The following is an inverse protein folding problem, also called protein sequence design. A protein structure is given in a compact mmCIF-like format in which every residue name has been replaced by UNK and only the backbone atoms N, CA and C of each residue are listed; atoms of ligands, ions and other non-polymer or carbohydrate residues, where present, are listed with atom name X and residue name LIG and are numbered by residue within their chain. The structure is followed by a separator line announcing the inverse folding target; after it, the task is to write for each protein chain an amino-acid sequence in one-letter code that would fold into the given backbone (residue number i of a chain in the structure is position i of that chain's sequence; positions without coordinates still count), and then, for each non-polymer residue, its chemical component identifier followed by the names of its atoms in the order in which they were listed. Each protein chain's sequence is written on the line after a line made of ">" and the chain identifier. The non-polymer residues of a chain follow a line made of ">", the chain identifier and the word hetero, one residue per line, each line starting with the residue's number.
data_IF_694780352996
#
_entry.id   IF_694780352996
#
_cell.length_a   1.000
_cell.length_b   1.000
_cell.length_c   1.000
_cell.angle_alpha   90.00
_cell.angle_beta   90.00
_cell.angle_gamma   90.00
#
_symmetry.space_group_name_H-M   'P 1'
#
loop_
_entity.id
_entity.type
_entity.pdbx_description
1 polymer ?
#
# COMPACT_ATOMS: atom_id res chain seq x y z
N UNK A 1 7.14 17.48 9.48
CA UNK A 1 7.20 18.55 8.64
C UNK A 1 8.68 18.49 7.86
N UNK A 2 8.42 18.75 6.94
CA UNK A 2 10.33 18.91 6.47
C UNK A 2 9.70 19.95 4.78
N UNK A 3 11.09 19.96 4.70
CA UNK A 3 11.30 20.85 3.34
C UNK A 3 11.79 20.56 2.23
N UNK A 4 11.89 20.65 1.09
CA UNK A 4 12.14 20.24 -0.20
C UNK A 4 12.17 20.73 -1.65
N UNK A 5 12.23 19.59 -2.47
CA UNK A 5 11.98 20.40 -3.93
C UNK A 5 11.39 19.27 -4.67
N UNK A 6 10.53 19.25 -5.88
CA UNK A 6 10.46 18.34 -6.54
C UNK A 6 11.73 18.06 -7.56
N UNK A 7 11.90 19.17 -8.35
CA UNK A 7 13.43 18.76 -9.22
C UNK A 7 14.65 19.89 -8.51
N UNK A 8 15.30 19.84 -9.31
CA UNK A 8 16.54 20.70 -8.98
C UNK A 8 16.09 22.22 -9.34
N UNK A 9 15.95 22.05 -10.53
CA UNK A 9 15.39 23.45 -10.92
C UNK A 9 13.59 24.11 -10.74
N UNK A 10 13.58 23.54 -9.74
CA UNK A 10 11.83 23.76 -8.93
C UNK A 10 12.29 24.77 -7.68
N UNK A 11 11.18 25.32 -6.73
CA UNK A 11 11.30 26.19 -5.62
C UNK A 11 11.30 24.98 -4.49
N UNK A 12 12.19 25.00 -3.47
CA UNK A 12 12.16 24.31 -2.42
C UNK A 12 10.55 24.76 -1.72
N UNK A 13 10.08 23.60 -1.19
CA UNK A 13 8.84 24.15 -0.34
C UNK A 13 8.53 22.70 1.04
N UNK A 14 7.69 23.66 1.49
CA UNK A 14 7.24 22.70 2.93
C UNK A 14 6.08 21.60 2.61
N UNK A 15 6.28 20.95 3.67
CA UNK A 15 5.67 20.02 3.75
C UNK A 15 5.49 19.08 4.82
N UNK A 16 3.81 19.46 5.55
CA UNK A 16 3.30 18.96 6.47
C UNK A 16 2.48 17.14 6.21
N UNK A 17 2.77 15.88 7.09
CA UNK A 17 2.25 14.85 6.86
C UNK A 17 1.45 14.33 7.97
N UNK A 18 0.13 14.06 7.87
CA UNK A 18 -0.24 13.37 9.23
C UNK A 18 -0.79 12.40 8.68
N UNK A 19 -0.61 10.91 9.26
CA UNK A 19 -1.56 9.88 8.60
C UNK A 19 -1.37 9.07 9.99
N UNK A 20 -2.86 8.12 9.75
CA UNK A 20 -3.61 7.74 11.37
C UNK A 20 -4.14 6.37 10.61
N UNK A 21 -3.12 5.30 10.85
CA UNK A 21 -3.93 4.21 10.17
C UNK A 21 -4.38 2.51 11.66
N UNK A 22 -5.32 2.14 11.21
CA UNK A 22 -5.91 0.34 11.78
C UNK A 22 -5.70 -0.51 11.11
N UNK A 23 -5.89 -1.63 11.48
CA UNK A 23 -5.88 -3.27 10.95
C UNK A 23 -7.43 -3.74 11.56
N UNK A 24 -7.88 -4.36 10.69
CA UNK A 24 -9.61 -4.64 11.01
C UNK A 24 -9.55 -5.72 9.77
N UNK A 25 -10.41 -6.83 9.98
CA UNK A 25 -10.79 -7.93 9.11
C UNK A 25 -12.09 -8.05 8.77
N UNK A 26 -12.82 -6.80 8.92
CA UNK A 26 -13.71 -6.89 8.68
C UNK A 26 -14.58 -5.32 7.62
N UNK A 27 -13.42 -4.30 8.06
CA UNK A 27 -13.64 -3.12 7.06
C UNK A 27 -12.25 -2.40 6.15
N UNK A 28 -12.58 -1.93 5.56
CA UNK A 28 -11.17 -1.39 4.79
C UNK A 28 -11.61 -0.11 4.37
N UNK A 29 -11.11 0.83 4.35
CA UNK A 29 -10.95 2.07 4.13
C UNK A 29 -8.94 3.17 3.95
N UNK A 30 -8.92 3.73 2.88
CA UNK A 30 -7.84 4.63 2.52
C UNK A 30 -8.49 5.65 1.73
N UNK A 31 -8.27 6.98 2.20
CA UNK A 31 -8.64 8.64 2.08
C UNK A 31 -7.26 9.37 2.86
N UNK A 32 -7.18 9.44 1.36
CA UNK A 32 -6.21 11.09 1.44
C UNK A 32 -6.86 12.20 0.89
N UNK A 33 -6.00 13.25 2.07
CA UNK A 33 -6.57 14.97 1.82
C UNK A 33 -5.06 15.28 1.50
N UNK A 34 -5.16 16.24 1.26
CA UNK A 34 -4.04 17.33 0.22
C UNK A 34 -4.43 18.93 0.75
N UNK A 35 -3.93 20.17 1.60
CA UNK A 35 -4.45 20.81 1.33
C UNK A 35 -6.37 21.17 2.16
N UNK A 36 -6.68 20.13 2.90
CA UNK A 36 -7.92 20.26 3.16
C UNK A 36 -8.82 19.75 2.13
N UNK A 37 -8.06 19.40 1.33
CA UNK A 37 -8.49 18.62 -0.41
C UNK A 37 -9.30 17.53 -0.16
N UNK A 38 -9.96 16.45 -0.36
CA UNK A 38 -10.53 15.05 -0.66
C UNK A 38 -9.55 14.83 -2.18
N UNK A 39 -8.64 13.83 -1.90
CA UNK A 39 -8.04 13.22 -3.48
C UNK A 39 -9.18 11.47 -3.26
N UNK A 40 -9.72 12.15 -4.70
CA UNK A 40 -9.95 10.55 -4.78
C UNK A 40 -9.24 9.70 -5.42
N UNK A 41 -8.14 9.66 -6.07
CA UNK A 41 -6.82 8.96 -6.53
C UNK A 41 -6.03 8.68 -5.96
N UNK A 42 -5.58 9.65 -4.78
CA UNK A 42 -4.39 9.92 -3.88
C UNK A 42 -3.00 10.89 -4.46
N UNK A 43 -2.68 9.70 -5.54
CA UNK A 43 -1.39 10.31 -6.26
C UNK A 43 0.01 9.81 -5.24
N UNK A 44 0.62 11.05 -5.63
CA UNK A 44 2.13 10.98 -4.51
C UNK A 44 1.90 10.54 -2.85
N UNK A 45 0.56 10.71 -2.48
CA UNK A 45 0.28 10.42 -0.69
C UNK A 45 0.13 8.73 -1.26
N UNK A 46 -1.07 8.18 -2.05
CA UNK A 46 -0.81 6.91 -2.50
C UNK A 46 0.29 5.98 -2.62
N UNK A 47 1.50 6.42 -3.61
CA UNK A 47 2.56 5.44 -3.59
C UNK A 47 3.09 5.46 -2.66
N UNK A 48 3.62 6.74 -1.53
CA UNK A 48 4.24 6.58 -0.50
C UNK A 48 3.76 5.62 0.35
N UNK A 49 2.32 6.02 0.40
CA UNK A 49 1.55 4.13 1.32
C UNK A 49 1.88 3.46 0.72
N UNK A 50 1.81 3.09 -0.22
CA UNK A 50 1.95 1.29 -1.11
C UNK A 50 3.04 0.95 -1.19
N UNK A 51 4.52 2.06 -0.99
CA UNK A 51 5.65 1.56 -1.06
C UNK A 51 5.99 1.36 0.22
N UNK A 52 5.62 2.25 1.36
CA UNK A 52 6.38 2.04 2.66
C UNK A 52 5.81 1.08 3.49
N UNK A 53 4.41 0.71 3.18
CA UNK A 53 3.20 -0.17 4.11
C UNK A 53 4.13 -2.18 3.43
N UNK A 54 4.07 -1.94 2.08
CA UNK A 54 4.69 -3.05 1.24
C UNK A 54 6.48 -3.43 2.03
N UNK A 55 7.20 -2.28 1.78
CA UNK A 55 8.55 -2.74 2.37
C UNK A 55 8.30 -2.98 4.06
N UNK A 56 7.88 -2.22 4.78
CA UNK A 56 7.79 -1.94 6.35
C UNK A 56 7.14 -3.80 6.71
N UNK A 57 6.19 -4.24 5.98
CA UNK A 57 5.53 -5.68 6.29
C UNK A 57 5.89 -6.76 5.95
N UNK A 58 6.77 -6.63 4.76
CA UNK A 58 7.50 -7.48 4.03
C UNK A 58 8.57 -7.64 5.01
N UNK A 59 9.89 -6.46 5.33
CA UNK A 59 10.64 -6.70 6.08
C UNK A 59 10.60 -7.35 7.52
N UNK A 60 9.59 -6.68 8.49
CA UNK A 60 8.95 -7.66 9.57
C UNK A 60 8.74 -9.25 9.55
N UNK A 61 8.07 -9.57 8.22
CA UNK A 61 7.36 -11.23 7.95
C UNK A 61 9.13 -11.48 7.61
N UNK A 62 10.11 -11.37 6.89
CA UNK A 62 11.26 -11.70 6.64
C UNK A 62 11.82 -11.89 8.08
N UNK A 63 12.05 -10.70 9.06
CA UNK A 63 12.83 -10.68 10.12
C UNK A 63 12.56 -11.46 10.51
N UNK A 64 10.94 -12.10 11.46
CA UNK A 64 10.56 -12.80 12.37
C UNK A 64 10.11 -13.90 11.79
N UNK A 65 10.67 -14.38 10.31
CA UNK A 65 10.45 -15.87 9.88
C UNK A 65 9.32 -16.66 9.14
N UNK A 66 8.00 -15.84 9.35
CA UNK A 66 6.81 -16.04 9.05
C UNK A 66 6.36 -16.47 7.67
N UNK A 67 6.97 -16.23 6.77
CA UNK A 67 7.37 -16.99 5.49
C UNK A 67 7.42 -18.05 5.52
N UNK A 68 7.08 -19.09 4.86
CA UNK A 68 7.20 -20.38 4.60
C UNK A 68 8.31 -20.56 3.14
N UNK A 69 9.75 -21.60 3.08
CA UNK A 69 10.63 -21.75 2.59
C UNK A 69 10.17 -21.84 0.84
N UNK A 70 10.33 -20.51 0.15
CA UNK A 70 9.96 -20.25 -1.31
C UNK A 70 9.24 -19.63 -1.36
N UNK A 71 7.99 -19.19 -0.56
CA UNK A 71 6.85 -18.05 -0.20
C UNK A 71 7.15 -17.07 -1.14
N UNK A 72 6.35 -16.36 -2.08
CA UNK A 72 6.47 -15.30 -2.23
C UNK A 72 6.15 -14.54 -1.80
N UNK A 73 6.75 -13.02 -2.08
CA UNK A 73 6.47 -11.48 -1.49
C UNK A 73 5.06 -11.09 -1.48
N UNK A 74 4.23 -10.54 -0.58
CA UNK A 74 3.16 -9.60 -0.53
C UNK A 74 2.78 -8.85 -1.11
N UNK A 75 2.02 -8.40 -1.83
CA UNK A 75 2.00 -7.20 -2.12
C UNK A 75 0.72 -6.31 -1.47
N UNK A 76 0.38 -5.11 -2.06
CA UNK A 76 -0.25 -3.97 -1.32
C UNK A 76 -1.86 -4.37 -0.85
N UNK A 77 -2.78 -5.17 -2.08
CA UNK A 77 -3.95 -5.63 -2.09
C UNK A 77 -3.79 -6.39 -1.15
N UNK A 78 -3.25 -7.45 -0.32
CA UNK A 78 -3.09 -8.10 1.11
C UNK A 78 -3.12 -7.07 2.25
N UNK A 79 -2.10 -5.96 2.22
CA UNK A 79 -2.43 -4.76 3.27
C UNK A 79 -3.96 -4.31 3.38
N UNK A 80 -3.99 -3.64 1.75
CA UNK A 80 -4.80 -2.84 1.76
C UNK A 80 -6.40 -3.53 2.00
N UNK A 81 -6.57 -4.83 2.15
CA UNK A 81 -8.04 -5.64 2.17
C UNK A 81 -7.95 -5.41 4.26
N UNK A 82 -7.25 -5.09 4.74
CA UNK A 82 -7.37 -4.89 6.39
C UNK A 82 -6.88 -3.67 6.54
N UNK A 83 -6.38 -2.86 5.67
CA UNK A 83 -6.04 -1.57 5.96
C UNK A 83 -7.36 0.04 6.27
N UNK A 84 -7.33 0.14 7.69
CA UNK A 84 -7.57 1.69 7.35
C UNK A 84 -6.94 2.74 7.48
N UNK A 85 -6.93 3.82 6.86
CA UNK A 85 -6.00 4.99 6.81
C UNK A 85 -6.56 6.02 6.08
N UNK A 86 -5.82 7.03 6.99
CA UNK A 86 -6.36 8.34 6.49
C UNK A 86 -4.96 9.11 6.74
N UNK A 87 -5.14 9.66 5.44
CA UNK A 87 -3.59 10.90 5.49
C UNK A 87 -4.18 12.32 5.26
N UNK A 88 -3.73 13.07 5.56
CA UNK A 88 -3.55 14.79 5.39
C UNK A 88 -2.27 14.78 5.29
N UNK A 89 -2.00 15.43 4.39
CA UNK A 89 -0.48 16.25 3.63
C UNK A 89 -0.74 17.94 3.19
N UNK A 90 -0.31 18.71 4.18
CA UNK A 90 -0.36 20.14 3.50
C UNK A 90 1.05 20.63 2.97
N UNK A 91 1.09 21.09 1.58
CA UNK A 91 1.82 21.57 1.48
C UNK A 91 2.06 22.93 0.84
N UNK A 92 3.15 24.12 0.58
CA UNK A 92 2.99 25.12 0.42
C UNK A 92 3.22 25.24 -1.55
N UNK A 93 3.28 24.35 -2.16
CA UNK A 93 3.13 24.10 -3.55
C UNK A 93 2.43 22.76 -3.73
N UNK A 94 2.10 22.72 -4.69
CA UNK A 94 0.70 21.54 -5.09
C UNK A 94 1.04 21.41 -6.42
N UNK A 95 0.95 20.16 -7.24
CA UNK A 95 1.10 20.22 -8.42
C UNK A 95 -0.01 18.67 -8.48
N UNK A 96 -1.14 19.13 -10.03
CA UNK A 96 -2.34 18.15 -9.42
C UNK A 96 -1.55 17.35 -10.93
N UNK A 97 -1.99 15.87 -11.00
CA UNK A 97 -1.79 14.88 -12.09
C UNK A 97 -3.04 15.45 -13.21
N UNK A 98 -4.27 16.47 -13.01
CA UNK A 98 -5.05 16.72 -13.79
C UNK A 98 -6.05 17.92 -13.19
N UNK A 99 -6.90 18.37 -14.38
CA UNK A 99 -7.64 19.56 -14.05
C UNK A 99 -9.04 19.18 -12.69
N UNK A 100 -9.12 18.17 -12.19
CA UNK A 100 -10.27 17.22 -11.58
C UNK A 100 -9.64 17.69 -10.58
N UNK A 101 -8.05 17.60 -10.42
CA UNK A 101 -7.76 18.03 -8.77
C UNK A 101 -7.84 16.61 -8.14
N UNK A 102 -7.92 15.68 -8.25
CA UNK A 102 -8.65 13.97 -7.63
C UNK A 102 -7.14 13.55 -7.68
N UNK A 103 -6.11 13.92 -7.62
CA UNK A 103 -4.58 13.27 -7.45
C UNK A 103 -3.40 14.24 -7.58
N UNK A 104 -2.80 14.10 -6.93
CA UNK A 104 -1.51 15.19 -6.59
C UNK A 104 -0.11 14.67 -7.01
N UNK A 105 0.72 14.76 -7.79
CA UNK A 105 1.89 14.43 -8.66
C UNK A 105 3.99 15.15 -7.90
N UNK A 106 3.87 15.53 -6.99
CA UNK A 106 4.64 16.16 -6.21
C UNK A 106 5.88 14.92 -5.52
N UNK A 107 6.62 14.92 -7.06
CA UNK A 107 7.75 14.02 -6.34
C UNK A 107 8.35 14.12 -4.87
N UNK A 108 8.87 15.23 -4.43
CA UNK A 108 9.17 15.24 -3.23
C UNK A 108 7.91 14.69 -2.07
N UNK A 109 6.65 14.78 -2.57
CA UNK A 109 6.12 14.55 -1.41
C UNK A 109 6.02 12.95 -1.57
N UNK A 110 5.68 12.14 -2.32
CA UNK A 110 6.28 11.10 -2.61
C UNK A 110 7.45 10.32 -1.87
N UNK A 111 8.16 10.95 -1.86
CA UNK A 111 9.41 10.27 -1.64
C UNK A 111 9.63 10.91 -0.10
N UNK A 112 9.08 11.76 0.39
CA UNK A 112 9.70 12.30 1.91
C UNK A 112 8.55 11.44 2.78
N UNK A 113 7.24 11.21 2.18
CA UNK A 113 6.35 10.61 2.78
C UNK A 113 6.70 9.40 3.04
N UNK A 114 7.36 8.42 1.86
CA UNK A 114 7.67 7.05 1.89
C UNK A 114 8.71 7.50 2.78
N UNK A 115 9.64 7.69 2.95
CA UNK A 115 10.56 7.71 3.69
C UNK A 115 10.40 7.79 5.03
N UNK A 116 9.25 8.92 5.34
CA UNK A 116 8.93 9.30 6.83
C UNK A 116 8.52 8.00 7.05
N UNK A 117 7.11 7.33 6.36
CA UNK A 117 6.36 5.56 6.80
C UNK A 117 7.28 4.98 7.17
N UNK A 118 8.21 4.46 6.20
CA UNK A 118 9.26 3.34 6.46
C UNK A 118 10.03 3.76 7.94
N UNK A 119 10.33 4.54 7.93
CA UNK A 119 11.35 4.84 9.59
C UNK A 119 9.94 4.70 10.19
N UNK A 120 8.52 5.37 10.53
CA UNK A 120 7.78 5.29 11.75
C UNK A 120 7.26 3.86 11.55
N UNK A 121 7.23 2.99 10.38
CA UNK A 121 6.50 1.63 10.87
C UNK A 121 7.72 1.10 11.24
N UNK A 122 8.53 0.91 11.00
CA UNK A 122 9.84 0.40 11.98
C UNK A 122 9.76 0.66 13.63
N UNK A 123 9.77 1.86 13.66
CA UNK A 123 9.89 2.26 14.97
C UNK A 123 8.33 1.82 15.73
N UNK A 124 7.12 1.72 14.82
CA UNK A 124 6.26 1.51 15.38
C UNK A 124 5.94 -0.24 15.64
N UNK A 125 6.77 -1.24 14.87
CA UNK A 125 6.42 -2.61 14.79
C UNK A 125 7.40 -3.18 15.84
N UNK A 126 8.57 -2.35 16.37
CA UNK A 126 9.67 -2.33 17.47
C UNK A 126 8.88 -1.92 18.69
N UNK A 127 8.08 -0.95 19.37
CA UNK A 127 7.54 -0.30 20.06
C UNK A 127 5.97 -1.08 20.15
N UNK A 128 5.20 -1.71 19.61
CA UNK A 128 4.12 -2.45 19.70
C UNK A 128 4.63 -3.92 19.03
N UNK A 129 5.36 -4.75 19.39
CA UNK A 129 5.37 -6.23 19.03
C UNK A 129 4.03 -6.88 19.23
N UNK A 130 3.03 -6.95 19.85
CA UNK A 130 1.85 -7.64 19.75
C UNK A 130 1.01 -7.20 18.60
N UNK A 131 0.67 -5.78 18.78
CA UNK A 131 0.02 -5.38 17.37
C UNK A 131 0.59 -5.74 15.83
N UNK A 132 2.23 -5.12 16.36
CA UNK A 132 2.79 -5.81 14.59
C UNK A 132 2.28 -7.22 14.32
N UNK A 133 2.13 -8.07 15.13
CA UNK A 133 2.28 -9.80 14.83
C UNK A 133 0.85 -9.86 14.59
N UNK A 134 0.11 -9.07 15.16
CA UNK A 134 -1.78 -9.00 14.60
C UNK A 134 -1.93 -8.62 13.63
N UNK A 135 -1.34 -7.90 12.79
CA UNK A 135 -1.15 -7.12 11.08
C UNK A 135 -0.58 -7.65 10.71
N UNK A 136 1.14 -8.57 10.85
CA UNK A 136 1.72 -9.62 9.86
C UNK A 136 0.70 -10.90 9.59
N UNK A 137 0.16 -11.26 11.18
CA UNK A 137 -0.89 -12.72 10.89
C UNK A 137 -1.89 -12.08 9.70
N UNK A 138 -2.52 -10.86 10.02
CA UNK A 138 -3.79 -10.87 9.05
C UNK A 138 -3.41 -11.05 7.48
N UNK A 139 -2.48 -9.57 7.50
CA UNK A 139 -2.14 -10.08 5.67
C UNK A 139 -1.64 -11.03 5.45
N UNK A 140 -0.50 -12.26 5.72
CA UNK A 140 -0.37 -13.25 5.64
C UNK A 140 -1.17 -13.86 5.14
N UNK A 141 -2.64 -13.96 6.02
CA UNK A 141 -3.90 -14.90 5.86
C UNK A 141 -4.48 -13.99 4.36
N UNK A 142 -4.30 -12.72 4.18
CA UNK A 142 -5.11 -12.25 3.15
C UNK A 142 -4.61 -12.98 1.96
N UNK A 143 -3.22 -12.51 2.00
CA UNK A 143 -2.06 -13.03 0.55
C UNK A 143 -2.59 -14.62 0.38
N UNK A 144 -2.15 -15.33 1.54
CA UNK A 144 -2.56 -16.84 0.88
C UNK A 144 -3.91 -17.03 0.81
N UNK A 145 -4.93 -16.33 1.34
CA UNK A 145 -6.21 -16.31 0.92
C UNK A 145 -6.36 -16.33 -0.80
N UNK A 146 -5.22 -14.97 -1.12
CA UNK A 146 -6.04 -14.41 -2.86
C UNK A 146 -4.75 -15.59 -3.84
N UNK A 147 -3.98 -16.08 -2.93
CA UNK A 147 -3.54 -17.14 -3.76
C UNK A 147 -4.02 -18.51 -4.08
N UNK A 148 -4.59 -19.04 -3.07
CA UNK A 148 -5.56 -20.07 -2.98
C UNK A 148 -6.81 -20.15 -4.23
N UNK A 149 -7.30 -18.84 -4.02
CA UNK A 149 -8.79 -18.19 -5.51
C UNK A 149 -7.56 -18.17 -6.56
N UNK A 150 -6.86 -17.56 -6.70
CA UNK A 150 -6.48 -17.66 -8.13
C UNK A 150 -6.16 -18.74 -8.54
N UNK A 151 -4.96 -19.82 -8.02
CA UNK A 151 -4.92 -21.09 -8.16
C UNK A 151 -6.30 -21.55 -8.58
N UNK A 152 -7.29 -21.82 -7.61
CA UNK A 152 -8.50 -22.44 -8.04
C UNK A 152 -8.93 -22.05 -8.95
N UNK A 153 -9.11 -20.69 -9.47
CA UNK A 153 -9.63 -20.16 -10.55
C UNK A 153 -8.90 -20.79 -11.55
N UNK A 154 -7.71 -20.63 -11.87
CA UNK A 154 -6.46 -21.10 -12.65
C UNK A 154 -7.07 -22.97 -13.45
N UNK A 155 -7.13 -23.39 -12.30
CA UNK A 155 -7.46 -24.79 -12.14
C UNK A 155 -8.84 -25.23 -12.91
N UNK A 156 -9.94 -24.39 -13.01
CA UNK A 156 -11.18 -24.56 -13.10
C UNK A 156 -11.22 -23.73 -15.07
N UNK A 157 -10.35 -22.76 -15.00
CA UNK A 157 -10.45 -22.16 -16.38
C UNK A 157 -9.38 -23.47 -17.24
N UNK A 158 -8.14 -24.01 -16.74
CA UNK A 158 -7.51 -25.42 -17.37
C UNK A 158 -8.74 -26.27 -17.82
N UNK A 159 -9.36 -26.53 -16.50
CA UNK A 159 -10.76 -27.77 -16.93
C UNK A 159 -11.37 -27.18 -17.85
N UNK A 160 -12.13 -26.33 -17.98
CA UNK A 160 -12.97 -26.07 -19.19
C UNK A 160 -12.21 -25.78 -21.02
N UNK A 161 -10.71 -25.09 -20.86
CA UNK A 161 -10.16 -25.47 -21.67
C UNK A 161 -10.14 -26.47 -22.38
N UNK A 162 -9.60 -27.36 -21.26
CA UNK A 162 -9.65 -29.37 -21.71
C UNK A 162 -10.69 -29.63 -22.70
N UNK A 163 -11.76 -29.51 -21.68
CA UNK A 163 -13.57 -29.98 -22.42
C UNK A 163 -13.76 -29.30 -23.64
N UNK A 164 -13.28 -28.23 -23.91
CA UNK A 164 -13.84 -27.74 -25.55
C UNK A 164 -12.87 -28.06 -26.32
N UNK A 165 -11.80 -28.31 -25.92
CA UNK A 165 -10.84 -29.08 -27.08
C UNK A 165 -11.45 -30.65 -27.32
N UNK A 166 -11.94 -31.37 -26.11
CA UNK A 166 -12.25 -32.90 -26.42
C UNK A 166 -13.58 -32.35 -27.40
N UNK A 167 -14.41 -31.16 -27.03
CA UNK A 167 -15.46 -31.00 -27.87
C UNK A 167 -15.48 -30.79 -29.49
N UNK A 168 -14.35 -29.97 -29.24
CA UNK A 168 -13.89 -29.60 -30.98
C UNK A 168 -13.27 -30.63 -31.65
N UNK A 169 -12.88 -31.57 -30.98
CA UNK A 169 -12.51 -32.88 -31.77
C UNK A 169 -13.09 -33.76 -32.26
N UNK A 170 -14.42 -33.72 -31.74
CA UNK A 170 -15.73 -34.44 -32.06
C UNK A 170 -16.43 -34.43 -33.46
#
# INVERSE_FOLDING_TARGET
>A
ETSGRDRADKDEYKLRADVSFCISNTVNVIEYYHNSSFLEHGGSPDKAVRAAFVWAVDRYLKSTGKYTKNESKINFSDIEDCLILVSNSQSTQTSYANQTKKAINNSFIAEAMTDFLKHSLEVYFAENPTEAERMANQILVNKRSRETAESTRLNLKKKLTGTIDIANRI
#
